data_IF_981150924717
#
_entry.id   IF_981150924717
#
_cell.length_a   1.000
_cell.length_b   1.000
_cell.length_c   1.000
_cell.angle_alpha   90.00
_cell.angle_beta   90.00
_cell.angle_gamma   90.00
#
_symmetry.space_group_name_H-M   'P 1'
#
loop_
_entity.id
_entity.type
_entity.pdbx_description
1 polymer ?
#
# COMPACT_ATOMS: atom_id res chain seq x y z
N UNK A 1 -0.16 -0.83 -32.89
CA UNK A 1 -1.23 -1.32 -31.94
C UNK A 1 -1.21 0.22 -31.68
N UNK A 2 -2.86 0.59 -32.00
CA UNK A 2 -3.35 1.97 -31.99
C UNK A 2 -3.81 3.05 -30.59
N UNK A 3 -4.15 1.87 -29.99
CA UNK A 3 -4.40 2.26 -28.63
C UNK A 3 -2.97 1.83 -27.20
N UNK A 4 -2.61 2.68 -26.63
CA UNK A 4 -2.04 2.44 -25.74
C UNK A 4 -2.18 2.94 -24.48
N UNK A 5 -1.33 2.26 -23.28
CA UNK A 5 -2.12 2.87 -21.64
C UNK A 5 -1.61 4.44 -21.84
N UNK A 6 -2.55 4.96 -20.94
CA UNK A 6 -1.96 6.38 -20.76
C UNK A 6 -0.54 6.38 -19.72
N UNK A 7 0.11 7.58 -20.40
CA UNK A 7 1.31 8.06 -19.87
C UNK A 7 1.40 7.79 -18.06
N UNK A 8 2.15 6.88 -17.43
CA UNK A 8 1.62 7.00 -15.43
C UNK A 8 0.65 6.09 -15.50
N UNK A 9 0.26 5.31 -15.88
CA UNK A 9 -0.55 4.01 -15.14
C UNK A 9 0.70 2.79 -16.50
N UNK A 10 -0.18 1.66 -15.13
CA UNK A 10 0.76 0.03 -15.43
C UNK A 10 -0.69 -0.60 -15.60
N UNK A 11 -0.47 -2.25 -16.48
CA UNK A 11 -1.46 -3.26 -16.09
C UNK A 11 -0.48 -3.72 -15.64
N UNK A 12 -1.05 -4.66 -14.18
CA UNK A 12 -0.35 -5.51 -13.04
C UNK A 12 -0.94 -6.90 -14.32
N UNK A 13 0.18 -8.05 -14.50
CA UNK A 13 -0.19 -9.24 -15.13
C UNK A 13 0.25 -10.35 -14.35
N UNK A 14 -0.44 -11.61 -14.95
CA UNK A 14 0.42 -12.75 -13.83
C UNK A 14 1.66 -12.79 -14.42
N UNK A 15 2.39 -13.65 -13.30
CA UNK A 15 3.72 -13.17 -12.74
C UNK A 15 4.08 -12.09 -11.99
N UNK A 16 3.36 -10.72 -12.19
CA UNK A 16 3.45 -9.66 -11.01
C UNK A 16 2.44 -9.70 -10.04
N UNK A 17 1.12 -10.00 -10.18
CA UNK A 17 0.01 -10.03 -9.35
C UNK A 17 -0.07 -10.74 -8.37
N UNK A 18 0.68 -11.76 -8.06
CA UNK A 18 0.58 -12.69 -7.18
C UNK A 18 1.61 -12.24 -6.15
N UNK A 19 2.79 -11.13 -6.18
CA UNK A 19 3.33 -10.69 -5.39
C UNK A 19 2.43 -9.58 -4.92
N UNK A 20 1.52 -9.10 -5.55
CA UNK A 20 0.24 -7.94 -5.21
C UNK A 20 -0.53 -8.84 -4.03
N UNK A 21 -0.89 -9.69 -4.50
CA UNK A 21 -1.97 -10.15 -3.21
C UNK A 21 -1.28 -10.89 -2.56
N UNK A 22 0.03 -11.29 -2.47
CA UNK A 22 0.70 -11.68 -1.54
C UNK A 22 1.03 -10.30 -0.21
N UNK A 23 1.19 -9.02 -0.69
CA UNK A 23 1.71 -7.72 -0.29
C UNK A 23 0.42 -7.90 0.99
N UNK A 24 -1.15 -7.70 0.40
CA UNK A 24 -2.06 -7.44 0.22
C UNK A 24 -2.82 -8.10 1.53
N UNK A 25 -2.78 -9.53 1.33
CA UNK A 25 -2.91 -10.44 2.69
C UNK A 25 -1.97 -10.44 3.49
N UNK A 26 -0.68 -10.03 3.47
CA UNK A 26 0.47 -9.73 4.57
C UNK A 26 -0.44 -8.11 5.29
N UNK A 27 -0.59 -7.05 4.48
CA UNK A 27 -1.07 -6.04 5.22
C UNK A 27 -2.30 -5.94 6.00
N UNK A 28 -3.31 -6.87 5.39
CA UNK A 28 -4.30 -7.25 5.80
C UNK A 28 -4.31 -7.99 7.25
N UNK A 29 -3.86 -9.49 6.91
CA UNK A 29 -3.12 -9.89 8.46
C UNK A 29 -2.53 -9.09 9.79
N UNK A 30 -1.73 -8.07 9.53
CA UNK A 30 -1.00 -7.07 10.57
C UNK A 30 -2.43 -6.30 11.28
N UNK A 31 -3.28 -5.99 9.98
CA UNK A 31 -4.18 -4.94 10.57
C UNK A 31 -5.17 -5.78 11.39
N UNK A 32 -5.51 -6.73 10.97
CA UNK A 32 -6.38 -7.73 11.83
C UNK A 32 -5.82 -8.15 13.40
N UNK A 33 -4.86 -8.45 13.23
CA UNK A 33 -3.76 -8.61 14.69
C UNK A 33 -3.55 -7.24 15.79
N UNK A 34 -3.64 -5.97 15.15
CA UNK A 34 -4.06 -4.87 15.59
C UNK A 34 -5.46 -4.49 15.61
N UNK A 35 -6.45 -5.36 15.10
CA UNK A 35 -7.73 -4.63 15.48
C UNK A 35 -8.24 -3.54 14.48
N UNK A 36 -7.76 -3.20 13.18
CA UNK A 36 -8.07 -2.45 12.39
C UNK A 36 -8.98 -3.28 11.24
N UNK A 37 -10.23 -2.34 11.16
CA UNK A 37 -11.32 -3.38 10.18
C UNK A 37 -11.00 -2.76 8.68
N UNK A 38 -11.55 -3.04 8.08
CA UNK A 38 -11.19 -3.06 6.33
C UNK A 38 -12.48 -1.54 5.90
N UNK A 39 -12.04 -0.18 5.34
CA UNK A 39 -13.05 0.85 4.40
C UNK A 39 -12.81 0.67 3.19
N UNK A 40 -13.69 0.75 2.41
CA UNK A 40 -13.84 0.75 0.98
C UNK A 40 -14.34 2.54 0.50
N UNK A 41 -13.89 3.34 0.40
CA UNK A 41 -14.86 4.26 -0.14
C UNK A 41 -14.46 4.55 -1.80
N UNK A 42 -15.47 5.24 -2.80
CA UNK A 42 -15.52 5.34 -3.73
C UNK A 42 -14.26 5.74 -4.40
N UNK A 43 -13.80 5.72 -5.79
CA UNK A 43 -12.59 6.28 -6.61
C UNK A 43 -12.81 7.48 -6.48
N UNK A 44 -14.08 8.41 -6.77
CA UNK A 44 -14.45 10.01 -7.00
C UNK A 44 -15.03 10.18 -6.00
N UNK A 45 -14.44 11.37 -5.60
CA UNK A 45 -15.67 12.17 -4.61
C UNK A 45 -15.73 13.65 -4.67
N UNK A 46 -16.97 14.25 -4.04
CA UNK A 46 -17.02 15.84 -4.29
C UNK A 46 -15.57 16.46 -4.95
N UNK A 47 -15.05 17.29 -5.40
CA UNK A 47 -13.91 18.14 -5.37
C UNK A 47 -13.32 18.90 -4.19
N UNK A 48 -14.83 19.63 -3.49
CA UNK A 48 -14.32 20.45 -1.62
C UNK A 48 -13.95 19.34 -0.89
N UNK A 49 -13.88 18.28 -0.99
CA UNK A 49 -13.41 17.32 -0.10
C UNK A 49 -12.41 17.21 0.07
N UNK A 50 -11.67 17.70 -0.99
CA UNK A 50 -10.00 17.51 -1.33
C UNK A 50 -9.63 18.57 -1.35
N UNK A 51 -10.18 19.79 -1.38
CA UNK A 51 -9.95 21.03 -1.20
C UNK A 51 -9.48 21.16 0.00
N UNK A 52 -10.99 21.59 1.31
CA UNK A 52 -11.30 21.38 2.29
C UNK A 52 -9.99 20.60 3.28
N UNK A 53 -10.11 19.47 2.89
CA UNK A 53 -9.24 18.28 3.51
C UNK A 53 -7.55 18.30 3.28
N UNK A 54 -6.93 18.49 1.82
CA UNK A 54 -5.68 18.19 1.87
C UNK A 54 -5.17 19.94 2.12
N UNK A 55 -5.47 20.79 1.97
CA UNK A 55 -5.34 22.34 1.86
C UNK A 55 -5.06 22.51 0.71
N UNK A 56 -5.57 24.26 0.15
CA UNK A 56 -5.32 24.69 -0.93
C UNK A 56 -3.95 25.16 -1.07
N UNK A 57 -2.88 25.11 -0.43
CA UNK A 57 -1.85 25.57 -0.53
C UNK A 57 -0.36 24.13 -1.10
N UNK A 58 -1.60 23.21 -0.90
CA UNK A 58 -0.29 21.61 -1.21
C UNK A 58 -0.38 21.64 -2.82
N UNK A 59 0.99 21.00 -3.15
CA UNK A 59 0.89 20.83 -4.98
C UNK A 59 0.16 19.80 -5.21
N UNK A 60 -0.46 19.11 -4.56
CA UNK A 60 -1.75 18.17 -4.43
C UNK A 60 -3.07 19.08 -5.23
N UNK A 61 -3.52 19.42 -4.17
CA UNK A 61 -4.85 20.76 -4.69
C UNK A 61 -4.53 21.28 -5.81
N UNK A 62 -3.10 22.27 -5.76
CA UNK A 62 -2.92 23.33 -6.85
C UNK A 62 -3.24 22.79 -8.15
N UNK A 63 -2.09 21.68 -8.38
CA UNK A 63 -1.59 21.48 -9.54
C UNK A 63 -1.62 19.60 -10.02
N UNK A 64 -1.91 19.01 -9.15
CA UNK A 64 -2.49 17.69 -9.26
C UNK A 64 -3.44 16.40 -9.70
N UNK A 65 -4.55 17.51 -8.88
CA UNK A 65 -5.97 16.67 -8.95
C UNK A 65 -6.38 16.42 -10.27
N UNK A 66 -7.04 14.85 -10.37
CA UNK A 66 -7.56 14.55 -11.38
C UNK A 66 -9.31 14.86 -11.12
N UNK A 67 -9.72 16.37 -12.03
CA UNK A 67 -11.14 16.62 -11.58
C UNK A 67 -11.85 16.80 -13.28
N UNK A 68 -12.94 16.50 -12.95
CA UNK A 68 -14.00 16.49 -14.19
C UNK A 68 -15.36 16.71 -13.81
N UNK A 69 -15.77 17.04 -14.58
CA UNK A 69 -17.47 17.52 -14.39
C UNK A 69 -18.20 16.00 -14.69
N UNK A 70 -19.30 15.86 -13.65
CA UNK A 70 -20.55 14.65 -13.94
C UNK A 70 -21.61 14.83 -15.08
N UNK A 71 -22.18 14.40 -15.63
CA UNK A 71 -23.26 14.69 -16.30
C UNK A 71 -24.33 15.77 -15.82
N UNK A 72 -24.03 16.08 -14.41
CA UNK A 72 -25.23 17.47 -14.37
C UNK A 72 -24.21 18.32 -13.31
N UNK A 73 -22.88 18.67 -14.32
CA UNK A 73 -22.00 19.56 -14.30
C UNK A 73 -21.88 19.55 -12.14
N UNK A 74 -21.89 18.77 -11.92
CA UNK A 74 -20.80 18.61 -10.80
C UNK A 74 -19.84 18.46 -10.61
N UNK A 75 -18.75 19.06 -10.61
CA UNK A 75 -16.83 18.71 -9.95
C UNK A 75 -16.77 17.52 -8.99
N UNK A 76 -16.43 16.38 -9.99
CA UNK A 76 -15.96 15.28 -9.39
C UNK A 76 -14.08 15.33 -8.92
N UNK A 77 -13.43 14.73 -8.30
CA UNK A 77 -12.55 14.14 -8.30
C UNK A 77 -11.92 12.71 -8.37
N UNK A 78 -11.08 12.31 -9.32
CA UNK A 78 -10.95 11.58 -8.77
C UNK A 78 -9.63 10.88 -7.58
N UNK A 79 -9.87 10.47 -6.54
CA UNK A 79 -9.23 10.47 -5.11
C UNK A 79 -7.46 10.43 -4.99
N UNK A 80 -6.70 11.59 -4.39
CA UNK A 80 -5.42 11.37 -4.57
C UNK A 80 -4.88 10.98 -3.37
N UNK A 81 -5.67 10.47 -2.46
CA UNK A 81 -5.40 10.03 -1.03
C UNK A 81 -6.39 9.24 -0.18
N UNK A 82 -6.41 8.30 0.74
CA UNK A 82 -7.87 8.05 1.34
C UNK A 82 -8.07 9.07 2.34
N UNK A 83 -7.34 9.24 3.40
CA UNK A 83 -7.35 10.14 4.70
C UNK A 83 -8.62 11.31 4.71
N UNK A 84 -8.80 11.67 3.82
CA UNK A 84 -10.05 12.05 3.58
C UNK A 84 -11.25 11.91 3.36
N UNK A 85 -10.99 10.63 2.67
CA UNK A 85 -12.16 10.03 2.25
C UNK A 85 -12.82 9.15 3.11
N UNK A 86 -11.93 8.74 4.27
CA UNK A 86 -12.35 7.64 5.64
C UNK A 86 -12.56 8.67 6.13
N UNK A 87 -12.62 9.84 6.54
CA UNK A 87 -12.91 10.85 7.59
C UNK A 87 -14.28 11.62 7.19
N UNK A 88 -14.37 11.83 5.63
CA UNK A 88 -15.92 11.76 5.11
C UNK A 88 -16.75 10.78 5.40
N UNK A 89 -16.56 9.80 5.31
CA UNK A 89 -17.29 8.47 5.49
C UNK A 89 -17.47 8.32 6.92
N UNK A 90 -16.35 8.15 7.82
CA UNK A 90 -16.52 9.12 9.61
C UNK A 90 -17.65 9.50 10.12
N UNK A 91 -17.45 10.90 9.22
CA UNK A 91 -18.66 11.98 9.90
C UNK A 91 -20.04 11.28 9.05
N UNK A 92 -19.89 10.61 7.77
CA UNK A 92 -21.59 10.48 7.26
C UNK A 92 -22.17 9.35 7.49
N UNK A 93 -21.57 8.45 8.04
CA UNK A 93 -21.71 7.30 9.32
C UNK A 93 -21.85 7.54 10.36
N UNK A 94 -21.30 9.03 10.78
CA UNK A 94 -21.73 8.96 12.48
C UNK A 94 -20.90 7.82 13.51
N UNK A 95 -19.80 7.67 12.96
CA UNK A 95 -18.96 6.48 13.43
C UNK A 95 -18.31 6.91 14.74
N UNK A 96 -17.97 8.20 15.17
CA UNK A 96 -17.88 8.66 16.35
C UNK A 96 -18.77 8.54 16.99
N UNK A 97 -20.24 8.36 16.63
CA UNK A 97 -21.07 7.96 17.85
C UNK A 97 -21.24 6.64 18.42
N UNK A 98 -20.29 5.32 17.75
CA UNK A 98 -20.37 4.61 17.87
C UNK A 98 -19.80 3.79 19.00
N UNK A 99 -19.96 3.11 20.43
CA UNK A 99 -19.51 2.49 21.52
C UNK A 99 -18.25 2.25 21.34
N UNK A 100 -17.57 1.26 20.51
CA UNK A 100 -16.32 1.08 20.14
C UNK A 100 -15.74 2.23 20.01
N UNK A 101 -14.74 2.75 20.38
CA UNK A 101 -13.62 3.61 20.15
C UNK A 101 -12.21 3.44 20.99
N UNK A 102 -11.35 4.25 20.35
CA UNK A 102 -11.31 4.59 18.52
C UNK A 102 -11.73 3.81 17.71
N UNK A 103 -12.52 4.47 16.79
CA UNK A 103 -12.73 3.95 15.49
C UNK A 103 -11.05 3.32 14.55
N UNK A 104 -10.68 2.24 14.48
CA UNK A 104 -9.43 2.00 13.56
C UNK A 104 -10.20 1.08 12.48
N UNK A 105 -9.41 2.10 11.29
CA UNK A 105 -9.63 1.61 9.86
C UNK A 105 -8.67 1.25 9.15
N UNK A 106 -8.81 0.57 7.96
CA UNK A 106 -7.65 0.36 7.10
C UNK A 106 -8.00 0.30 5.70
N UNK A 107 -7.49 0.80 4.62
CA UNK A 107 -7.26 0.44 3.21
C UNK A 107 -6.71 0.33 2.19
N UNK A 108 -6.70 0.05 1.11
CA UNK A 108 -6.01 -0.03 -0.27
C UNK A 108 -6.74 -0.21 -1.69
N UNK A 109 -6.07 0.45 -2.24
CA UNK A 109 -6.45 0.59 -3.24
C UNK A 109 -5.81 2.62 -4.16
N UNK A 110 -6.54 1.86 -5.32
CA UNK A 110 -5.84 3.26 -6.51
C UNK A 110 -6.02 4.43 -5.89
N UNK A 111 -4.71 5.44 -6.15
CA UNK A 111 -4.96 6.79 -6.28
C UNK A 111 -4.16 7.08 -7.08
N UNK A 112 -5.02 8.62 -7.29
CA UNK A 112 -4.83 9.55 -8.13
C UNK A 112 -3.72 10.91 -7.93
N UNK A 113 -2.66 11.46 -8.71
CA UNK A 113 -1.86 12.02 -9.07
C UNK A 113 -1.46 12.67 -10.12
N UNK A 114 -1.39 14.06 -10.97
CA UNK A 114 -1.23 14.43 -12.13
C UNK A 114 0.46 14.86 -11.76
N UNK A 115 1.07 14.27 -11.31
CA UNK A 115 2.63 13.87 -11.26
C UNK A 115 3.38 13.62 -12.27
N UNK A 116 4.45 14.74 -12.44
CA UNK A 116 5.86 13.79 -13.32
C UNK A 116 5.50 12.24 -13.36
N UNK A 117 5.78 11.37 -14.03
CA UNK A 117 6.03 9.83 -13.76
C UNK A 117 7.86 9.64 -13.96
N UNK A 118 8.29 9.25 -12.72
CA UNK A 118 9.42 8.98 -12.48
C UNK A 118 9.63 7.93 -11.29
N UNK A 119 10.76 6.44 -11.89
CA UNK A 119 10.67 5.54 -11.30
C UNK A 119 9.26 5.11 -10.52
N UNK A 120 9.11 4.74 -9.05
CA UNK A 120 8.27 4.36 -8.52
C UNK A 120 7.05 5.88 -8.58
N UNK A 121 7.25 6.48 -9.07
CA UNK A 121 5.67 8.11 -8.97
C UNK A 121 5.13 7.51 -10.06
N UNK A 122 3.90 7.00 -10.22
CA UNK A 122 2.91 6.83 -10.91
C UNK A 122 1.73 8.00 -11.27
N UNK A 123 1.23 8.09 -12.32
CA UNK A 123 -0.36 9.06 -12.17
C UNK A 123 -0.87 8.16 -11.69
N UNK A 124 -1.32 6.89 -11.45
CA UNK A 124 -1.73 5.54 -10.49
C UNK A 124 -1.22 4.65 -10.00
N UNK A 125 -1.63 4.59 -8.75
CA UNK A 125 -0.57 4.25 -7.81
C UNK A 125 -1.40 3.57 -7.29
N UNK A 126 -0.84 2.24 -6.43
CA UNK A 126 -1.85 1.81 -5.09
C UNK A 126 -1.21 2.25 -3.86
N UNK A 127 -2.29 3.17 -2.81
CA UNK A 127 -1.65 3.04 -1.44
C UNK A 127 -2.47 1.92 -0.36
N UNK A 128 -1.76 1.50 0.38
CA UNK A 128 -2.55 0.94 1.51
C UNK A 128 -2.47 1.80 2.55
N UNK A 129 -3.49 2.39 3.40
CA UNK A 129 -3.13 3.02 4.45
C UNK A 129 -4.14 2.40 5.62
N UNK A 130 -4.34 3.45 6.84
CA UNK A 130 -4.73 2.83 8.19
C UNK A 130 -5.06 4.66 8.77
N UNK A 131 -6.10 4.40 9.27
CA UNK A 131 -6.97 5.61 10.15
C UNK A 131 -7.13 5.33 11.78
N UNK A 132 -6.95 5.97 12.45
CA UNK A 132 -7.27 6.03 14.00
C UNK A 132 -7.77 7.20 14.25
N UNK A 133 -9.47 6.94 14.78
CA UNK A 133 -10.05 7.89 14.94
C UNK A 133 -10.78 8.28 16.00
N UNK A 134 -10.33 9.01 17.22
CA UNK A 134 -11.27 9.23 18.11
C UNK A 134 -10.32 9.09 19.79
N UNK A 135 -9.11 8.80 19.34
CA UNK A 135 -8.45 8.85 20.16
C UNK A 135 -7.15 9.91 20.33
N UNK A 136 -6.95 10.67 21.54
CA UNK A 136 -5.82 11.63 21.82
C UNK A 136 -4.64 11.13 22.65
N UNK A 137 -4.73 9.64 23.08
CA UNK A 137 -3.32 8.88 23.53
C UNK A 137 -2.19 9.04 22.94
N UNK A 138 -1.17 9.42 23.01
CA UNK A 138 0.13 9.26 22.47
C UNK A 138 0.75 7.61 22.13
N UNK A 139 -0.51 7.00 23.08
CA UNK A 139 0.11 5.39 22.61
C UNK A 139 -0.74 4.73 21.74
N UNK A 140 -1.55 5.60 21.14
CA UNK A 140 -1.96 5.13 19.54
C UNK A 140 -1.22 5.95 18.19
N UNK A 141 -0.24 6.58 18.53
CA UNK A 141 0.80 6.99 17.43
C UNK A 141 1.69 6.02 17.51
N UNK A 142 2.34 5.67 18.61
CA UNK A 142 3.55 4.60 18.84
C UNK A 142 2.70 3.41 18.44
N UNK A 143 1.57 2.93 18.36
CA UNK A 143 0.85 1.93 17.64
C UNK A 143 0.89 1.61 16.39
N UNK A 144 0.13 2.79 15.76
CA UNK A 144 0.42 2.85 14.48
C UNK A 144 1.93 3.23 13.63
N UNK A 145 2.96 3.51 14.55
CA UNK A 145 3.88 3.43 13.59
C UNK A 145 4.68 2.00 14.19
N UNK A 146 4.37 1.64 15.22
CA UNK A 146 4.94 0.09 15.19
C UNK A 146 3.81 -0.70 14.14
N UNK A 147 3.22 -0.70 14.24
CA UNK A 147 1.98 -1.73 12.64
C UNK A 147 3.09 -1.39 11.60
N UNK A 148 3.51 0.24 11.15
CA UNK A 148 4.13 -0.20 9.75
C UNK A 148 5.46 -0.37 9.61
N UNK A 149 5.71 -0.56 10.79
CA UNK A 149 7.43 -1.00 11.06
C UNK A 149 7.68 -2.22 11.23
N UNK A 150 6.69 -3.26 11.80
CA UNK A 150 6.66 -4.77 11.67
C UNK A 150 6.07 -4.64 10.33
N UNK A 151 5.31 -4.14 9.51
CA UNK A 151 4.59 -4.52 8.41
C UNK A 151 5.89 -5.12 7.24
N UNK A 152 6.89 -3.76 7.60
CA UNK A 152 7.81 -3.74 6.58
C UNK A 152 9.28 -5.04 6.92
N UNK A 153 9.42 -5.51 8.17
CA UNK A 153 9.85 -6.65 8.75
C UNK A 153 9.50 -7.81 8.74
N UNK A 154 8.17 -7.95 8.29
CA UNK A 154 6.90 -9.20 8.03
C UNK A 154 7.41 -9.40 6.42
N UNK A 155 7.76 -8.26 5.60
CA UNK A 155 7.90 -8.38 4.10
C UNK A 155 9.45 -8.78 4.34
N UNK A 156 10.23 -8.82 5.07
CA UNK A 156 11.62 -8.99 5.16
C UNK A 156 12.71 -7.72 4.85
N UNK A 157 12.37 -6.72 4.86
CA UNK A 157 12.94 -4.94 4.89
C UNK A 157 14.12 -5.11 6.10
N UNK A 158 15.49 -5.13 5.99
CA UNK A 158 15.95 -4.77 7.10
C UNK A 158 16.43 -3.22 6.99
N UNK A 159 16.75 -2.66 5.71
CA UNK A 159 17.51 -1.40 5.82
C UNK A 159 16.45 -0.22 5.46
N UNK A 160 15.91 -0.02 6.86
CA UNK A 160 14.74 0.60 7.14
C UNK A 160 15.08 1.83 8.53
N UNK A 161 15.12 3.41 8.34
CA UNK A 161 14.59 3.83 9.45
C UNK A 161 13.21 4.95 9.31
N UNK A 162 13.03 4.60 10.99
CA UNK A 162 12.06 5.51 11.55
C UNK A 162 12.24 7.12 11.52
N UNK A 163 12.14 7.82 11.34
CA UNK A 163 12.02 9.19 11.26
C UNK A 163 10.68 10.17 12.04
N UNK A 164 10.78 10.95 12.69
CA UNK A 164 9.88 11.28 13.51
C UNK A 164 10.41 12.61 13.81
N UNK A 165 9.07 13.61 13.78
CA UNK A 165 9.06 14.95 14.30
C UNK A 165 7.52 15.44 15.34
N UNK A 166 7.40 16.77 15.32
CA UNK A 166 6.59 17.29 16.16
C UNK A 166 5.80 18.55 15.46
N UNK A 167 4.66 18.77 14.84
CA UNK A 167 4.06 19.84 14.30
C UNK A 167 3.83 21.03 14.84
N UNK A 168 3.22 20.36 16.50
CA UNK A 168 2.89 21.18 17.22
C UNK A 168 1.05 21.25 17.34
N UNK A 169 0.76 22.11 18.00
CA UNK A 169 -0.44 22.25 17.98
C UNK A 169 -1.01 23.92 17.14
N UNK A 170 -2.37 24.33 17.10
CA UNK A 170 -2.83 25.36 16.17
C UNK A 170 -1.39 26.47 16.55
N UNK A 171 -1.35 27.01 18.47
CA UNK A 171 -0.46 28.17 18.78
C UNK A 171 0.57 27.96 18.41
N UNK A 172 1.48 27.10 18.69
CA UNK A 172 2.79 26.72 18.76
C UNK A 172 3.36 26.69 17.11
N UNK A 173 2.44 26.16 15.74
CA UNK A 173 2.50 26.56 14.72
C UNK A 173 2.62 28.08 14.24
N UNK A 174 1.53 28.87 14.78
CA UNK A 174 1.46 30.07 14.66
C UNK A 174 2.95 30.99 14.79
N UNK A 175 3.04 30.68 16.46
CA UNK A 175 4.82 31.23 16.34
C UNK A 175 5.76 30.60 15.30
N UNK A 176 5.41 29.30 15.11
CA UNK A 176 6.71 29.02 14.07
C UNK A 176 6.98 29.85 12.90
N UNK A 177 5.48 29.78 12.58
CA UNK A 177 5.31 30.43 11.31
C UNK A 177 5.84 32.09 10.90
N UNK A 178 6.00 32.93 12.08
CA UNK A 178 6.16 33.90 12.22
C UNK A 178 7.19 33.98 12.61
N UNK A 179 8.67 33.17 13.19
CA UNK A 179 9.70 32.93 13.01
C UNK A 179 10.19 32.73 11.34
N UNK A 180 9.34 31.74 10.68
CA UNK A 180 9.87 31.16 9.52
C UNK A 180 10.23 32.82 8.51
N UNK A 181 9.06 33.17 8.84
CA UNK A 181 8.76 34.59 8.06
C UNK A 181 9.73 35.29 8.24
N UNK A 182 10.15 35.50 9.54
CA UNK A 182 11.51 36.62 9.63
C UNK A 182 12.42 36.37 9.40
N UNK A 183 12.59 34.56 9.06
CA UNK A 183 13.88 34.63 9.20
C UNK A 183 14.50 34.31 7.64
N UNK A 184 12.91 33.83 6.97
CA UNK A 184 13.66 33.88 5.28
C UNK A 184 13.35 35.11 4.58
N UNK A 185 12.31 35.70 4.86
CA UNK A 185 11.69 37.64 4.80
C UNK A 185 13.00 38.21 3.99
N UNK A 186 14.20 38.24 4.54
CA UNK A 186 15.51 39.31 4.20
C UNK A 186 16.30 38.74 3.23
N UNK A 187 16.05 37.61 2.63
CA UNK A 187 16.85 37.00 2.04
C UNK A 187 15.80 36.03 0.77
N UNK A 188 14.43 36.00 1.10
CA UNK A 188 13.23 35.42 0.19
C UNK A 188 13.86 35.19 -1.38
N UNK A 189 14.15 36.84 -2.33
CA UNK A 189 14.81 36.85 -3.65
C UNK A 189 15.81 35.89 -4.06
N UNK A 190 16.18 35.33 -3.18
CA UNK A 190 17.24 34.32 -3.23
C UNK A 190 16.60 32.95 -3.25
N UNK A 191 15.58 32.43 -3.07
CA UNK A 191 14.79 31.12 -3.31
C UNK A 191 13.65 31.12 -4.76
N UNK A 192 13.27 30.11 -4.74
CA UNK A 192 12.88 29.65 -6.14
C UNK A 192 11.05 30.54 -5.58
N UNK A 193 10.44 30.84 -7.33
CA UNK A 193 9.28 31.73 -7.03
C UNK A 193 7.95 31.05 -6.39
N UNK A 194 8.29 29.69 -6.33
CA UNK A 194 7.21 28.89 -5.51
C UNK A 194 7.65 29.14 -4.01
N UNK A 195 8.90 28.90 -3.51
CA UNK A 195 9.41 29.48 -2.18
C UNK A 195 8.91 30.67 -1.50
N UNK A 196 9.33 31.86 -2.57
CA UNK A 196 8.45 33.21 -2.41
C UNK A 196 7.07 33.89 -2.26
N UNK A 197 6.35 32.30 -3.41
CA UNK A 197 4.81 32.52 -2.87
C UNK A 197 4.75 32.06 -1.53
N UNK A 198 5.22 30.46 -1.03
CA UNK A 198 5.04 30.09 -0.21
C UNK A 198 5.69 30.56 1.23
N UNK A 199 5.96 31.73 1.29
CA UNK A 199 6.47 32.32 2.44
C UNK A 199 5.14 33.18 3.17
N UNK A 200 4.50 33.69 2.70
CA UNK A 200 3.01 33.74 2.86
C UNK A 200 2.21 33.48 3.01
N UNK A 201 2.04 32.17 2.55
CA UNK A 201 0.92 31.07 2.70
C UNK A 201 1.25 30.01 3.24
N UNK A 202 2.23 29.63 3.62
CA UNK A 202 2.76 28.12 4.44
C UNK A 202 4.20 27.96 4.04
N UNK A 203 5.19 28.62 5.08
CA UNK A 203 6.36 28.94 5.25
C UNK A 203 7.10 27.28 5.41
N UNK A 204 6.04 26.31 6.12
CA UNK A 204 6.85 25.13 6.04
C UNK A 204 7.31 24.32 5.38
N UNK A 205 6.50 24.81 3.79
CA UNK A 205 6.65 24.37 2.75
C UNK A 205 8.27 24.69 2.31
N UNK A 206 8.73 25.30 2.70
CA UNK A 206 10.26 26.20 2.14
C UNK A 206 11.14 25.04 2.39
N UNK A 207 10.91 24.62 3.63
CA UNK A 207 11.69 22.93 4.73
C UNK A 207 11.70 22.08 3.57
N UNK A 208 10.98 21.84 2.87
CA UNK A 208 10.67 20.70 1.87
C UNK A 208 10.90 21.32 0.31
N UNK A 209 11.11 22.21 -0.01
CA UNK A 209 11.64 22.58 -1.52
C UNK A 209 12.76 21.89 -1.47
N UNK A 210 12.31 21.03 -2.93
CA UNK A 210 13.58 20.04 -3.57
C UNK A 210 14.62 21.10 -4.34
N UNK A 211 14.01 22.47 -5.23
CA UNK A 211 15.30 23.47 -5.81
C UNK A 211 16.28 24.04 -4.42
N UNK A 212 15.67 24.73 -3.21
CA UNK A 212 16.64 25.70 -2.47
C UNK A 212 17.22 24.56 -1.04
N UNK A 213 16.60 23.52 -1.49
CA UNK A 213 17.39 22.13 0.05
C UNK A 213 18.78 22.58 0.14
N UNK A 214 19.85 23.15 -0.29
CA UNK A 214 20.84 23.31 -0.32
C UNK A 214 21.32 24.55 0.22
N UNK A 215 20.31 25.35 0.30
CA UNK A 215 20.38 27.04 0.77
C UNK A 215 20.68 27.26 2.13
N UNK A 216 21.67 28.21 2.38
CA UNK A 216 22.38 28.33 3.37
C UNK A 216 21.04 28.69 4.95
N UNK A 217 20.05 29.11 4.46
CA UNK A 217 19.14 29.53 5.16
C UNK A 217 18.47 28.35 5.54
N UNK A 218 18.36 27.44 4.66
CA UNK A 218 17.45 26.29 5.16
C UNK A 218 18.66 25.25 6.78
N UNK A 219 19.47 25.26 6.73
CA UNK A 219 19.91 25.08 7.74
C UNK A 219 20.03 25.51 8.75
N UNK A 220 19.57 26.83 8.75
CA UNK A 220 19.71 27.49 9.94
C UNK A 220 18.37 28.22 10.10
N UNK A 221 17.32 27.25 9.67
CA UNK A 221 15.85 27.79 10.11
C UNK A 221 15.21 27.56 11.29
N UNK A 222 14.43 28.28 12.03
CA UNK A 222 14.08 28.35 13.06
C UNK A 222 13.24 26.86 13.20
N UNK A 223 13.78 25.57 14.33
CA UNK A 223 13.09 24.65 14.74
C UNK A 223 11.60 24.21 15.13
N UNK A 224 10.79 23.73 14.72
CA UNK A 224 9.33 23.78 15.49
C UNK A 224 9.41 23.24 16.57
N UNK A 225 10.28 22.56 17.15
CA UNK A 225 10.13 22.42 18.56
C UNK A 225 10.69 23.00 19.14
N UNK A 226 11.06 24.12 19.37
CA UNK A 226 11.58 25.15 20.35
C UNK A 226 10.27 26.21 20.24
N UNK A 227 9.21 25.84 19.73
CA UNK A 227 8.12 26.51 19.36
C UNK A 227 6.83 25.85 20.02
N UNK A 228 6.90 24.47 20.36
CA UNK A 228 6.35 23.63 21.31
C UNK A 228 5.33 23.87 22.42
N UNK A 229 4.54 24.15 22.46
CA UNK A 229 3.76 24.01 23.99
C UNK A 229 4.27 23.00 24.95
N UNK A 230 4.01 23.94 26.60
CA UNK A 230 4.07 22.14 27.29
C UNK A 230 2.93 20.83 27.02
N UNK A 231 1.63 21.28 26.63
CA UNK A 231 1.06 19.88 26.23
C UNK A 231 1.63 19.47 24.93
N UNK A 232 1.86 19.91 23.92
CA UNK A 232 2.55 19.65 22.83
C UNK A 232 3.88 18.51 22.73
N UNK A 233 4.63 19.56 23.91
CA UNK A 233 5.90 18.66 24.14
C UNK A 233 5.99 17.33 25.12
N UNK A 234 5.47 17.48 26.04
CA UNK A 234 4.98 16.58 26.76
C UNK A 234 4.43 15.29 25.92
N UNK A 235 3.68 16.03 24.91
CA UNK A 235 2.96 14.54 23.95
C UNK A 235 3.59 13.96 23.45
N UNK A 236 4.73 14.53 22.66
CA UNK A 236 5.60 14.04 22.04
C UNK A 236 6.96 13.67 22.53
N UNK A 237 7.13 13.70 23.78
CA UNK A 237 7.72 12.88 24.72
C UNK A 237 7.55 11.59 25.07
N UNK A 238 6.02 11.35 25.67
CA UNK A 238 5.43 10.19 25.49
C UNK A 238 5.36 9.18 24.27
N UNK A 239 5.07 10.25 22.97
CA UNK A 239 5.59 9.55 21.80
C UNK A 239 6.89 8.57 22.13
N UNK A 240 7.63 9.38 21.90
CA UNK A 240 9.25 8.90 21.98
C UNK A 240 9.43 7.55 22.96
N UNK A 241 8.54 7.99 24.34
CA UNK A 241 8.72 6.63 25.66
C UNK A 241 8.33 5.65 25.32
N UNK A 242 6.78 5.57 24.76
CA UNK A 242 6.00 4.35 23.57
C UNK A 242 7.34 3.74 22.84
N UNK A 243 7.79 4.78 21.80
CA UNK A 243 8.63 3.95 21.40
C UNK A 243 9.99 3.27 21.61
N UNK A 244 10.63 4.30 22.53
CA UNK A 244 11.73 3.37 23.70
C UNK A 244 11.23 1.67 24.08
N UNK A 245 9.97 2.25 24.50
CA UNK A 245 9.80 1.01 25.28
C UNK A 245 9.41 -0.33 24.49
N UNK A 246 8.60 -0.20 22.99
CA UNK A 246 8.80 -1.18 22.13
C UNK A 246 9.95 -1.05 21.18
N UNK A 247 11.01 -0.77 22.01
CA UNK A 247 12.45 -1.08 20.94
C UNK A 247 12.43 -0.69 19.63
N UNK A 248 11.69 0.65 19.16
CA UNK A 248 11.91 1.22 17.94
C UNK A 248 12.76 2.23 17.68
N UNK A 249 14.09 1.97 17.09
CA UNK A 249 14.97 2.84 16.60
C UNK A 249 14.28 4.09 16.23
N UNK A 250 14.43 5.44 16.66
CA UNK A 250 14.20 6.50 15.66
C UNK A 250 15.02 7.74 15.64
N UNK A 251 15.01 8.58 14.94
CA UNK A 251 15.82 9.83 14.45
C UNK A 251 14.63 10.47 14.47
N UNK A 252 15.06 11.95 14.88
CA UNK A 252 14.37 13.18 15.51
C UNK A 252 14.68 14.43 13.63
N UNK A 253 14.10 14.76 13.21
CA UNK A 253 14.09 15.46 12.09
C UNK A 253 13.57 16.33 12.25
N UNK A 254 13.25 17.84 12.64
CA UNK A 254 12.71 19.29 12.56
C UNK A 254 12.40 20.00 11.60
N UNK A 255 12.82 19.49 10.56
CA UNK A 255 12.84 19.55 8.80
C UNK A 255 11.91 18.59 8.57
N UNK A 256 11.32 17.67 8.82
CA UNK A 256 10.39 16.79 8.37
C UNK A 256 8.86 17.81 8.98
N UNK A 257 8.42 17.64 7.54
CA UNK A 257 7.15 18.45 7.55
C UNK A 257 6.75 18.16 5.81
N UNK A 258 5.29 17.64 6.23
CA UNK A 258 4.24 16.66 5.28
C UNK A 258 3.65 17.23 4.42
N UNK A 259 3.50 16.62 2.92
CA UNK A 259 2.51 16.48 1.84
C UNK A 259 1.30 17.47 1.94
N UNK A 260 0.63 17.61 3.20
CA UNK A 260 -0.86 17.42 3.74
C UNK A 260 -0.58 18.89 4.12
N UNK A 261 -1.67 19.72 4.65
CA UNK A 261 -1.51 20.70 5.30
C UNK A 261 -2.41 20.19 6.53
N UNK A 262 -2.90 19.04 6.43
CA UNK A 262 -3.84 18.88 7.55
C UNK A 262 -3.24 18.01 9.47
N UNK A 263 -1.59 18.15 8.82
CA UNK A 263 -0.87 17.16 10.32
C UNK A 263 -0.76 18.38 11.49
N UNK A 264 -0.70 18.06 12.95
CA UNK A 264 -0.33 18.35 13.46
C UNK A 264 0.54 17.21 14.90
N UNK A 265 1.01 17.95 15.91
CA UNK A 265 1.67 17.03 16.38
C UNK A 265 2.60 15.90 16.01
N UNK A 266 2.59 14.53 16.48
CA UNK A 266 3.33 14.10 15.71
C UNK A 266 3.12 13.54 14.17
N UNK A 267 4.33 13.36 13.38
CA UNK A 267 4.76 13.24 12.35
C UNK A 267 5.75 12.29 11.69
N UNK A 268 5.36 11.52 11.08
CA UNK A 268 6.83 10.39 10.37
C UNK A 268 6.88 10.05 9.47
N UNK A 269 7.90 9.43 9.19
CA UNK A 269 8.24 8.38 7.61
C UNK A 269 9.10 7.34 8.46
N UNK A 270 8.49 6.60 7.20
CA UNK A 270 9.82 5.05 7.28
C UNK A 270 10.39 5.01 6.38
N UNK A 271 11.65 5.55 6.14
CA UNK A 271 12.58 5.51 5.12
C UNK A 271 13.31 4.39 4.74
N UNK A 272 14.06 4.18 3.27
CA UNK A 272 14.67 3.21 3.18
C UNK A 272 15.89 4.03 2.85
N UNK A 273 16.88 3.42 3.73
CA UNK A 273 18.36 3.59 3.93
C UNK A 273 19.12 2.64 2.50
N UNK A 274 18.40 1.60 1.85
CA UNK A 274 19.45 0.92 1.30
C UNK A 274 20.38 1.47 0.27
N UNK A 275 21.70 1.25 -0.21
CA UNK A 275 22.09 1.88 -1.35
C UNK A 275 21.44 1.28 -2.34
N UNK A 276 21.45 2.71 -3.24
CA UNK A 276 20.68 2.52 -4.94
C UNK A 276 19.37 3.17 -5.03
N UNK A 277 18.75 2.51 -3.52
CA UNK A 277 16.80 3.01 -3.87
C UNK A 277 16.89 4.50 -4.00
N UNK A 278 18.19 5.54 -3.70
CA UNK A 278 18.13 7.01 -3.87
C UNK A 278 18.15 7.33 -2.53
N UNK A 279 18.55 8.51 -2.28
CA UNK A 279 19.16 9.26 -0.87
C UNK A 279 17.89 9.45 -0.29
N UNK A 280 17.43 8.72 0.87
CA UNK A 280 16.82 8.71 1.73
C UNK A 280 15.20 8.79 1.02
N UNK A 281 15.16 7.67 0.15
CA UNK A 281 13.21 7.98 0.21
C UNK A 281 12.33 6.95 1.20
N UNK A 282 10.78 7.82 1.43
CA UNK A 282 10.23 7.55 1.99
C UNK A 282 9.28 6.77 1.47
N UNK A 283 9.10 5.14 2.33
CA UNK A 283 8.01 4.30 1.67
C UNK A 283 7.08 4.42 2.11
N UNK A 284 6.96 5.00 3.63
CA UNK A 284 5.31 5.56 4.30
C UNK A 284 5.82 6.58 4.54
N UNK A 285 4.70 7.65 4.96
CA UNK A 285 4.88 8.53 5.61
C UNK A 285 3.17 8.94 6.26
N UNK A 286 3.32 9.17 7.91
CA UNK A 286 2.05 9.42 8.67
C UNK A 286 2.23 10.61 9.57
N UNK A 287 1.05 10.45 10.36
CA UNK A 287 0.92 11.86 11.34
C UNK A 287 -0.50 12.27 11.73
N UNK A 288 -0.62 12.65 13.05
CA UNK A 288 -2.01 13.10 13.60
C UNK A 288 -2.21 14.44 12.86
N UNK A 289 -3.54 14.18 12.78
CA UNK A 289 -4.50 16.02 11.94
C UNK A 289 -5.93 16.13 12.84
N UNK A 290 -5.13 16.40 13.94
CA UNK A 290 -6.51 16.90 14.80
C UNK A 290 -7.27 17.98 14.19
N UNK A 291 -8.34 17.98 14.03
CA UNK A 291 -9.30 18.99 13.35
C UNK A 291 -9.50 18.76 12.24
N UNK A 292 -9.06 17.73 11.26
CA UNK A 292 -9.53 17.52 10.15
C UNK A 292 -11.18 16.89 9.86
N UNK A 293 -11.42 16.46 10.94
CA UNK A 293 -13.08 15.90 11.15
C UNK A 293 -13.75 17.02 11.04
N UNK A 294 -13.60 18.50 12.00
CA UNK A 294 -14.43 19.10 12.25
C UNK A 294 -14.25 19.92 10.44
N UNK A 295 -13.26 20.00 9.59
CA UNK A 295 -13.04 20.49 8.57
C UNK A 295 -14.38 19.59 7.21
N UNK A 296 -14.42 18.64 7.67
CA UNK A 296 -15.89 18.25 7.09
C UNK A 296 -16.78 18.61 8.14
N UNK A 297 -17.68 19.46 8.73
CA UNK A 297 -18.47 19.55 9.64
C UNK A 297 -19.16 18.32 11.13
N UNK A 298 -17.92 17.84 11.27
CA UNK A 298 -18.06 16.43 12.15
C UNK A 298 -18.00 17.24 13.18
N UNK A 299 -18.08 16.34 14.55
CA UNK A 299 -17.75 16.59 16.03
C UNK A 299 -15.95 16.98 16.08
N UNK A 300 -15.84 17.80 16.71
CA UNK A 300 -14.18 17.48 17.86
C UNK A 300 -13.87 15.89 17.76
N UNK A 301 -12.93 15.58 16.91
CA UNK A 301 -12.07 14.34 16.77
C UNK A 301 -10.95 14.17 16.57
N UNK A 302 -9.94 13.61 17.64
CA UNK A 302 -8.60 13.64 17.02
C UNK A 302 -8.73 12.34 15.87
N UNK A 303 -7.04 12.49 15.01
CA UNK A 303 -7.13 11.05 14.22
C UNK A 303 -5.37 11.05 14.07
N UNK A 304 -5.38 9.97 13.68
CA UNK A 304 -3.96 9.73 13.67
C UNK A 304 -3.96 8.40 12.38
N UNK A 305 -2.69 8.46 11.52
CA UNK A 305 -2.91 7.57 10.39
C UNK A 305 -1.22 7.70 9.48
N UNK A 306 -1.66 6.34 8.25
CA UNK A 306 -0.49 6.94 7.68
C UNK A 306 -1.21 6.40 6.27
N UNK A 307 -0.63 6.66 5.13
CA UNK A 307 -0.28 5.86 3.69
C UNK A 307 1.20 5.24 3.74
N UNK A 308 1.25 4.17 2.60
CA UNK A 308 2.00 3.77 2.04
C UNK A 308 1.68 3.34 0.94
N UNK A 309 3.27 3.45 -0.25
CA UNK A 309 2.94 3.46 -2.12
C UNK A 309 3.46 1.94 -2.16
N UNK A 310 2.16 1.08 -2.46
CA UNK A 310 2.77 -0.03 -3.32
C UNK A 310 3.78 -0.56 -3.99
N UNK A 311 3.88 0.31 -5.14
CA UNK A 311 4.81 0.08 -6.01
C UNK A 311 6.19 0.66 -5.21
N UNK A 312 6.68 1.60 -4.13
CA UNK A 312 7.69 2.01 -3.74
C UNK A 312 7.90 0.84 -3.05
N UNK A 313 7.28 -0.02 -2.07
CA UNK A 313 7.65 -1.10 -1.20
C UNK A 313 7.97 -2.28 -2.47
N UNK A 314 7.20 -2.23 -3.59
CA UNK A 314 8.13 -3.56 -4.49
C UNK A 314 9.88 -3.20 -5.03
N UNK A 315 9.62 -1.71 -5.42
CA UNK A 315 10.55 -1.37 -5.51
C UNK A 315 11.84 -1.57 -4.23
N UNK A 316 11.26 -1.40 -3.01
CA UNK A 316 12.20 -1.85 -1.88
C UNK A 316 12.74 -2.82 -1.59
N UNK A 317 11.79 -3.81 -1.96
CA UNK A 317 12.11 -5.23 -2.26
C UNK A 317 12.95 -5.54 -3.07
N UNK A 318 12.92 -5.03 -4.50
CA UNK A 318 14.04 -5.35 -5.19
C UNK A 318 15.35 -4.93 -5.04
N UNK A 319 15.34 -3.89 -4.57
CA UNK A 319 16.90 -3.46 -4.12
C UNK A 319 17.33 -4.64 -2.78
N UNK A 320 16.49 -4.85 -2.16
CA UNK A 320 17.23 -5.67 -0.86
C UNK A 320 17.63 -7.22 -1.68
N UNK A 321 17.02 -7.12 -2.43
CA UNK A 321 16.88 -8.66 -3.25
C UNK A 321 16.09 -9.26 -2.67
N UNK A 322 15.25 -9.19 -1.69
CA UNK A 322 14.19 -10.25 -1.50
C UNK A 322 13.06 -10.75 -2.31
N UNK A 323 12.96 -12.20 -2.16
CA UNK A 323 12.08 -12.71 -3.07
C UNK A 323 10.88 -12.87 -1.78
N UNK A 324 9.56 -12.86 -2.28
CA UNK A 324 8.20 -13.03 -2.09
C UNK A 324 8.14 -14.91 -2.03
N UNK A 325 7.48 -15.25 -1.25
CA UNK A 325 7.22 -16.66 -0.96
C UNK A 325 6.24 -17.19 -1.81
N UNK A 326 5.88 -17.05 -3.44
CA UNK A 326 4.44 -17.44 -3.87
C UNK A 326 4.33 -18.63 -4.39
N UNK A 327 3.28 -19.08 -4.09
CA UNK A 327 3.68 -20.51 -4.72
C UNK A 327 2.84 -20.48 -5.71
N UNK A 328 3.39 -21.10 -7.14
CA UNK A 328 2.90 -20.75 -8.56
C UNK A 328 2.67 -22.68 -8.94
N UNK A 329 2.43 -23.37 -8.54
CA UNK A 329 2.07 -24.16 -9.27
C UNK A 329 0.44 -24.91 -9.80
N UNK A 330 0.64 -25.33 -10.89
CA UNK A 330 -0.47 -26.63 -10.96
C UNK A 330 -0.03 -27.74 -10.42
N UNK A 331 -1.80 -27.95 -9.74
CA UNK A 331 -1.52 -29.03 -8.87
C UNK A 331 -1.61 -30.59 -10.22
N UNK A 332 -1.97 -30.31 -10.73
CA UNK A 332 -2.15 -31.49 -12.05
C UNK A 332 -2.56 -30.92 -13.58
N UNK A 333 -1.75 -31.11 -14.60
CA UNK A 333 -1.84 -31.43 -15.97
C UNK A 333 -2.42 -32.67 -16.40
N UNK A 334 -4.03 -32.59 -16.88
CA UNK A 334 -4.00 -33.60 -18.03
C UNK A 334 -4.08 -33.87 -19.09
N UNK A 335 -3.75 -35.05 -19.45
CA UNK A 335 -2.89 -35.00 -20.59
C UNK A 335 -3.87 -36.53 -21.31
N UNK A 336 -4.55 -35.90 -22.50
CA UNK A 336 -4.79 -36.80 -23.57
C UNK A 336 -4.38 -37.43 -24.83
N UNK A 337 -3.84 -38.90 -24.59
CA UNK A 337 -3.55 -39.81 -25.54
C UNK A 337 -4.24 -39.86 -27.14
N UNK A 338 -5.31 -39.89 -27.20
CA UNK A 338 -6.49 -39.95 -27.82
C UNK A 338 -7.54 -39.29 -27.47
N UNK A 339 -7.93 -38.86 -28.70
CA UNK A 339 -9.47 -37.83 -29.07
C UNK A 339 -10.43 -38.07 -28.40
N UNK A 340 -10.67 -39.10 -28.13
CA UNK A 340 -11.83 -40.09 -27.37
C UNK A 340 -11.88 -40.02 -25.69
N UNK A 341 -10.43 -39.82 -25.71
CA UNK A 341 -10.24 -39.53 -24.16
C UNK A 341 -10.62 -38.03 -23.59
N UNK A 342 -10.68 -36.93 -24.84
CA UNK A 342 -11.13 -35.84 -24.38
C UNK A 342 -12.20 -35.31 -23.09
N UNK A 343 -13.07 -36.29 -23.27
CA UNK A 343 -14.81 -36.37 -22.92
C UNK A 343 -14.46 -36.41 -21.30
N UNK A 344 -14.00 -37.15 -21.16
CA UNK A 344 -13.21 -38.35 -19.18
C UNK A 344 -12.54 -36.57 -19.14
N UNK A 345 -11.37 -36.56 -19.99
CA UNK A 345 -10.47 -35.40 -19.32
C UNK A 345 -11.37 -34.12 -18.94
N UNK A 346 -12.01 -33.86 -19.97
CA UNK A 346 -12.72 -32.47 -19.75
C UNK A 346 -14.00 -32.64 -18.10
N UNK A 347 -14.13 -34.01 -18.10
CA UNK A 347 -15.12 -34.60 -16.66
C UNK A 347 -14.06 -34.06 -15.44
N UNK A 348 -13.42 -34.77 -15.94
CA UNK A 348 -12.13 -35.22 -14.67
C UNK A 348 -11.40 -33.70 -14.27
N UNK A 349 -11.27 -32.83 -15.00
CA UNK A 349 -10.53 -31.51 -14.97
C UNK A 349 -11.45 -30.21 -13.84
N UNK A 350 -13.14 -30.93 -14.58
CA UNK A 350 -13.83 -30.10 -13.98
C UNK A 350 -13.80 -30.51 -12.82
N UNK A 351 -13.80 -32.08 -12.08
CA UNK A 351 -14.36 -32.53 -11.08
C UNK A 351 -12.96 -32.25 -9.90
N UNK A 352 -11.81 -31.90 -10.54
CA UNK A 352 -10.77 -31.37 -9.82
C UNK A 352 -10.90 -30.25 -9.51
N UNK A 353 -11.32 -29.19 -10.24
CA UNK A 353 -11.27 -27.76 -10.32
C UNK A 353 -12.35 -27.66 -9.22
N UNK A 354 -13.46 -28.06 -9.57
CA UNK A 354 -14.81 -27.87 -8.26
C UNK A 354 -14.69 -28.16 -6.99
N UNK A 355 -13.13 -29.37 -6.81
CA UNK A 355 -12.86 -30.15 -5.44
C UNK A 355 -11.48 -28.99 -4.79
N UNK A 356 -11.68 -27.86 -5.77
CA UNK A 356 -10.48 -26.86 -4.66
C UNK A 356 -9.06 -26.94 -5.40
N UNK A 357 -8.52 -27.75 -6.46
CA UNK A 357 -7.47 -28.28 -7.57
C UNK A 357 -7.24 -27.03 -8.66
N UNK A 358 -5.83 -26.97 -8.10
CA UNK A 358 -5.24 -25.95 -9.55
C UNK A 358 -4.76 -26.98 -10.76
N UNK A 359 -6.18 -27.39 -11.92
CA UNK A 359 -5.90 -27.91 -12.90
C UNK A 359 -6.24 -27.45 -14.24
N UNK A 360 -4.96 -28.32 -15.05
CA UNK A 360 -5.20 -27.79 -16.52
C UNK A 360 -5.25 -28.75 -17.88
N UNK A 361 -5.48 -28.60 -18.37
CA UNK A 361 -5.26 -29.73 -20.02
C UNK A 361 -5.09 -28.94 -21.49
N UNK A 362 -4.58 -29.62 -21.90
CA UNK A 362 -4.56 -28.77 -23.68
C UNK A 362 -5.95 -28.42 -24.32
N UNK A 363 -5.80 -27.06 -24.82
CA UNK A 363 -6.77 -26.89 -25.86
C UNK A 363 -6.59 -26.61 -27.10
N UNK A 364 -5.11 -26.66 -27.42
CA UNK A 364 -4.54 -26.34 -28.69
C UNK A 364 -4.18 -27.64 -29.76
N UNK A 365 -5.18 -29.09 -29.14
CA UNK A 365 -4.80 -30.11 -29.97
C UNK A 365 -3.30 -30.44 -30.57
N UNK A 366 -2.78 -30.31 -29.17
CA UNK A 366 -1.25 -31.02 -29.25
C UNK A 366 -1.18 -32.35 -29.09
N UNK A 367 -0.13 -33.04 -29.51
CA UNK A 367 0.03 -34.44 -29.61
C UNK A 367 0.39 -34.38 -27.97
N UNK A 368 0.79 -35.86 -27.49
CA UNK A 368 1.17 -35.98 -25.69
C UNK A 368 2.32 -34.90 -25.40
N UNK A 369 3.46 -35.19 -26.79
CA UNK A 369 4.67 -34.65 -26.22
C UNK A 369 4.93 -33.37 -26.27
N UNK A 370 4.00 -32.61 -26.69
CA UNK A 370 3.93 -31.12 -26.47
C UNK A 370 2.84 -30.61 -25.46
N UNK A 371 2.05 -31.72 -24.94
CA UNK A 371 1.17 -31.35 -23.81
C UNK A 371 2.13 -31.85 -22.51
N UNK A 372 2.88 -32.85 -22.34
CA UNK A 372 4.31 -32.68 -21.42
C UNK A 372 4.88 -31.65 -21.17
N UNK A 373 5.21 -30.73 -22.66
CA UNK A 373 6.12 -29.40 -22.36
C UNK A 373 5.04 -28.44 -22.04
N UNK A 374 4.22 -28.27 -21.79
CA UNK A 374 2.99 -27.31 -21.69
C UNK A 374 2.81 -27.64 -20.17
N UNK A 375 2.84 -28.81 -19.76
CA UNK A 375 2.70 -29.29 -17.94
C UNK A 375 3.76 -28.54 -17.12
N UNK A 376 5.00 -28.70 -18.00
CA UNK A 376 6.70 -28.49 -17.46
C UNK A 376 6.29 -27.33 -17.49
N UNK A 377 6.13 -26.36 -18.93
CA UNK A 377 5.89 -24.78 -18.83
C UNK A 377 5.24 -24.33 -17.39
N UNK A 378 3.78 -25.06 -17.04
CA UNK A 378 3.57 -23.97 -16.67
C UNK A 378 3.52 -24.65 -15.09
N UNK A 379 5.31 -25.53 -14.95
CA UNK A 379 4.99 -25.74 -13.22
C UNK A 379 4.13 -26.95 -12.79
N UNK A 380 3.51 -28.19 -13.33
CA UNK A 380 2.46 -28.46 -13.03
C UNK A 380 3.19 -29.61 -11.87
N UNK A 381 2.94 -29.76 -11.29
CA UNK A 381 3.09 -30.62 -9.73
C UNK A 381 3.16 -32.01 -10.35
N UNK A 382 1.76 -32.79 -10.58
CA UNK A 382 1.66 -33.95 -11.58
C UNK A 382 1.26 -33.62 -12.80
N UNK A 383 1.39 -35.01 -13.71
CA UNK A 383 1.11 -34.91 -14.86
C UNK A 383 -0.28 -36.52 -14.65
N UNK A 384 -1.74 -36.04 -15.17
CA UNK A 384 -2.02 -37.23 -15.49
C UNK A 384 -2.34 -37.52 -17.04
N UNK A 385 -2.33 -39.41 -17.03
CA UNK A 385 -2.29 -39.54 -18.49
C UNK A 385 -3.78 -40.30 -19.06
N UNK A 386 -4.34 -40.08 -19.73
CA UNK A 386 -5.73 -40.87 -20.12
C UNK A 386 -5.44 -41.10 -21.93
N UNK A 387 -5.31 -42.47 -21.57
CA UNK A 387 -5.17 -42.99 -23.22
C UNK A 387 -7.30 -43.74 -23.19
N UNK A 388 -7.57 -44.79 -23.95
CA UNK A 388 -8.53 -45.38 -24.13
C UNK A 388 -8.30 -46.50 -23.19
N UNK A 389 -7.12 -47.37 -22.78
CA UNK A 389 -7.11 -48.53 -21.89
C UNK A 389 -7.42 -47.84 -20.04
N UNK A 390 -6.68 -46.50 -20.02
CA UNK A 390 -6.73 -46.01 -18.95
C UNK A 390 -8.27 -45.64 -18.26
N UNK A 391 -9.07 -45.53 -19.50
CA UNK A 391 -10.49 -45.18 -19.21
C UNK A 391 -11.45 -46.54 -19.10
N UNK A 392 -11.13 -47.69 -20.04
CA UNK A 392 -11.45 -48.64 -20.11
C UNK A 392 -11.71 -49.43 -18.75
N UNK A 393 -10.25 -49.11 -18.16
CA UNK A 393 -9.82 -49.58 -17.06
C UNK A 393 -10.27 -48.80 -15.65
N UNK A 394 -10.74 -47.56 -15.75
CA UNK A 394 -11.21 -46.90 -14.70
C UNK A 394 -10.41 -46.48 -14.03
N UNK A 395 -9.09 -46.54 -14.75
CA UNK A 395 -8.02 -46.01 -13.76
C UNK A 395 -7.00 -44.72 -14.51
N UNK A 396 -6.05 -43.94 -14.04
CA UNK A 396 -5.44 -43.06 -14.65
C UNK A 396 -3.90 -43.46 -13.55
N UNK A 397 -2.90 -42.99 -14.47
CA UNK A 397 -1.57 -42.79 -14.46
C UNK A 397 -1.23 -41.26 -13.61
N UNK A 398 -1.09 -40.59 -11.89
CA UNK A 398 -0.68 -39.64 -11.80
C UNK A 398 1.03 -39.71 -11.77
N UNK A 399 1.76 -38.99 -12.49
CA UNK A 399 3.21 -38.45 -12.60
C UNK A 399 3.54 -37.77 -11.85
N UNK A 400 4.62 -37.70 -11.06
CA UNK A 400 5.27 -36.59 -9.90
C UNK A 400 6.02 -35.87 -10.96
N UNK A 401 6.23 -34.77 -11.37
CA UNK A 401 7.28 -34.07 -12.22
C UNK A 401 8.60 -34.01 -11.47
N UNK A 402 8.77 -33.67 -10.30
CA UNK A 402 9.71 -33.70 -9.46
C UNK A 402 10.29 -34.92 -9.46
N UNK A 403 10.06 -35.59 -9.13
CA UNK A 403 10.15 -36.91 -8.60
C UNK A 403 10.18 -38.23 -10.28
N UNK A 404 10.08 -38.16 -11.17
CA UNK A 404 9.40 -39.13 -12.17
C UNK A 404 8.58 -40.27 -11.41
N UNK A 405 8.33 -40.20 -10.11
CA UNK A 405 7.14 -41.36 -9.64
C UNK A 405 5.93 -41.31 -10.52
N UNK A 406 5.31 -42.66 -10.20
CA UNK A 406 3.71 -42.72 -11.52
C UNK A 406 2.82 -43.56 -10.24
N UNK A 407 2.01 -43.14 -10.04
CA UNK A 407 0.78 -43.47 -9.00
C UNK A 407 -0.20 -44.40 -9.75
N UNK A 408 -0.54 -45.34 -9.92
CA UNK A 408 -2.17 -45.53 -10.20
C UNK A 408 -2.82 -45.14 -9.23
N UNK A 409 -4.21 -44.55 -9.84
CA UNK A 409 -5.33 -44.25 -9.36
C UNK A 409 -6.54 -44.53 -9.88
N UNK A 410 -7.23 -44.51 -9.30
CA UNK A 410 -9.05 -44.67 -9.96
C UNK A 410 -9.67 -43.58 -10.17
N UNK A 411 -10.06 -43.58 -11.61
CA UNK A 411 -10.74 -42.63 -11.91
C UNK A 411 -12.38 -41.87 -11.07
N UNK A 412 -12.81 -42.38 -10.34
CA UNK A 412 -14.12 -42.47 -9.29
C UNK A 412 -13.15 -42.17 -8.31
N UNK A 413 -12.12 -41.99 -7.68
CA UNK A 413 -11.36 -42.02 -6.51
C UNK A 413 -10.31 -40.88 -6.89
N UNK A 414 -10.13 -39.74 -7.73
CA UNK A 414 -9.67 -38.91 -8.85
C UNK A 414 -8.69 -38.20 -7.80
N UNK A 415 -9.92 -37.56 -6.74
CA UNK A 415 -10.18 -36.46 -6.17
C UNK A 415 -9.38 -36.74 -4.88
N UNK A 416 -9.79 -37.62 -4.05
CA UNK A 416 -9.28 -38.38 -3.01
C UNK A 416 -7.82 -38.53 -3.30
N UNK A 417 -7.34 -39.32 -4.26
CA UNK A 417 -5.57 -39.92 -4.66
C UNK A 417 -4.79 -38.86 -5.11
N UNK A 418 -5.40 -37.86 -5.85
CA UNK A 418 -4.89 -36.19 -6.16
C UNK A 418 -4.28 -35.58 -4.29
N UNK A 419 -5.60 -35.74 -3.87
CA UNK A 419 -5.47 -34.88 -2.00
C UNK A 419 -4.19 -35.63 -1.42
N UNK A 420 -3.76 -36.85 -1.41
CA UNK A 420 -3.19 -37.74 -0.77
C UNK A 420 -2.19 -37.35 -0.82
N UNK A 421 -1.79 -37.44 -2.24
CA UNK A 421 -0.23 -37.11 -2.73
C UNK A 421 0.51 -35.83 -2.76
N UNK A 422 -0.13 -34.98 -3.04
CA UNK A 422 -0.21 -33.30 -3.15
C UNK A 422 0.45 -33.12 -1.31
N UNK A 423 -0.14 -33.63 -0.21
CA UNK A 423 0.33 -33.78 1.12
C UNK A 423 1.30 -34.77 1.36
N UNK A 424 1.47 -35.56 0.79
CA UNK A 424 2.86 -36.36 0.92
C UNK A 424 4.23 -35.46 0.51
N UNK A 425 3.93 -34.47 -0.69
CA UNK A 425 4.46 -33.71 -1.34
C UNK A 425 4.90 -32.26 -0.37
N UNK A 426 4.35 -32.14 0.85
CA UNK A 426 4.78 -30.94 1.55
C UNK A 426 5.47 -31.29 2.67
#
# INVERSE_FOLDING_TARGET
>A
MQMKLPRGTRDILPGEVEKWHYVERAFQSICERFQYEEIRTPIFEHTELFQRGVGDTTDIVSKEMYTFEDKKNRSLTLRPEGTASVVRAFVEHKLFGQVNQPVKLYYSGPMFRYERPQGARQRQFTQMGLEALGSNDPAIDAEIISLAMAFYKELGLENIELVINSLGDKESRAKHKEALVAHFEPRIDEFCADCQVRLHKNPLRILDCKVDHAHPLIATAPSILEFLNEESMLYFEKVKTYLDALGIAYTVDPTLVRGLDYYNHTTFEIMSTAEGFGAKSTLCGGGRYHGLVQEFDGPETPGIGFGLGMERLFAALDVEGIELPIAHDLDCYVITATESAEVTAVSIVNTLRLNGFSVEKDYMGRKMKGQLKDADRKNARFTMILGDTEIENNVCQLKNMQTGEQTEIRLDAVVAGLQQLLKGDK
#
